data_IF_024473429345
#
_entry.id   IF_024473429345
#
_cell.length_a   1.000
_cell.length_b   1.000
_cell.length_c   1.000
_cell.angle_alpha   90.00
_cell.angle_beta   90.00
_cell.angle_gamma   90.00
#
_symmetry.space_group_name_H-M   'P 1'
#
loop_
_entity.id
_entity.type
_entity.pdbx_description
1 polymer ?
2 polymer ?
3 water ?
#
# COMPACT_ATOMS: atom_id res chain seq x y z
N UNK A 9 -31.41 32.23 13.22
CA UNK A 9 -30.02 31.99 13.57
C UNK A 9 -29.41 30.92 12.66
N UNK A 10 -30.26 30.01 12.18
CA UNK A 10 -29.79 28.95 11.29
C UNK A 10 -28.96 29.50 10.15
N UNK A 11 -29.28 30.71 9.69
CA UNK A 11 -28.44 31.37 8.68
C UNK A 11 -27.03 31.58 9.21
N UNK A 12 -26.90 31.90 10.50
CA UNK A 12 -25.58 32.08 11.09
C UNK A 12 -24.91 30.75 11.38
N UNK A 13 -25.69 29.73 11.76
CA UNK A 13 -25.13 28.38 11.86
C UNK A 13 -24.47 27.96 10.55
N UNK A 14 -25.10 28.29 9.42
CA UNK A 14 -24.48 28.02 8.13
C UNK A 14 -23.14 28.73 8.01
N UNK A 15 -23.07 29.99 8.44
CA UNK A 15 -21.83 30.75 8.34
C UNK A 15 -20.76 30.18 9.26
N UNK A 16 -21.16 29.59 10.39
CA UNK A 16 -20.20 28.98 11.29
C UNK A 16 -19.64 27.69 10.69
N UNK A 17 -20.47 26.93 9.98
CA UNK A 17 -20.00 25.72 9.33
C UNK A 17 -19.19 26.05 8.08
N UNK A 18 -19.61 27.07 7.32
CA UNK A 18 -18.81 27.51 6.18
C UNK A 18 -17.45 28.02 6.63
N UNK A 19 -17.38 28.63 7.81
CA UNK A 19 -16.09 29.09 8.33
C UNK A 19 -15.26 27.93 8.86
N UNK A 20 -15.90 26.87 9.33
CA UNK A 20 -15.15 25.68 9.73
C UNK A 20 -14.55 24.99 8.53
N UNK A 21 -15.19 25.11 7.36
CA UNK A 21 -14.66 24.51 6.14
C UNK A 21 -13.40 25.22 5.70
N UNK A 22 -13.41 26.55 5.69
CA UNK A 22 -12.22 27.31 5.32
C UNK A 22 -11.07 27.05 6.29
N UNK A 23 -11.38 26.91 7.58
CA UNK A 23 -10.37 26.54 8.55
C UNK A 23 -9.75 25.19 8.20
N UNK A 24 -10.57 24.25 7.74
CA UNK A 24 -10.04 22.95 7.32
C UNK A 24 -9.31 23.07 5.98
N UNK A 25 -9.85 23.86 5.05
CA UNK A 25 -9.14 24.11 3.79
C UNK A 25 -7.74 24.65 4.05
N UNK A 26 -7.59 25.48 5.07
CA UNK A 26 -6.29 26.06 5.38
C UNK A 26 -5.30 24.98 5.81
N UNK A 27 -5.72 24.11 6.73
CA UNK A 27 -4.85 23.02 7.16
C UNK A 27 -4.57 22.06 6.02
N UNK A 28 -5.59 21.76 5.21
CA UNK A 28 -5.40 20.88 4.07
C UNK A 28 -4.35 21.43 3.11
N UNK A 29 -4.37 22.75 2.86
CA UNK A 29 -3.40 23.35 1.96
C UNK A 29 -1.98 23.16 2.45
N UNK A 30 -1.75 23.36 3.76
CA UNK A 30 -0.40 23.21 4.30
C UNK A 30 0.10 21.78 4.17
N UNK A 31 -0.75 20.82 4.56
CA UNK A 31 -0.38 19.41 4.48
C UNK A 31 0.05 19.03 3.07
N UNK A 32 -0.67 19.51 2.06
CA UNK A 32 -0.40 19.15 0.68
C UNK A 32 0.82 19.85 0.11
N UNK A 33 1.31 20.91 0.76
CA UNK A 33 2.49 21.62 0.29
C UNK A 33 3.78 21.10 0.93
N UNK A 34 3.72 19.96 1.62
CA UNK A 34 4.93 19.33 2.11
C UNK A 34 5.53 18.45 1.01
N UNK A 35 6.87 18.46 0.91
CA UNK A 35 7.54 17.78 -0.18
C UNK A 35 7.23 16.28 -0.16
N UNK A 36 7.38 15.65 1.01
CA UNK A 36 7.16 14.23 1.18
C UNK A 36 5.86 14.02 1.96
N UNK A 37 4.97 13.19 1.41
CA UNK A 37 3.72 12.81 2.08
C UNK A 37 3.96 11.50 2.82
N UNK A 38 3.97 11.57 4.14
CA UNK A 38 4.17 10.39 4.97
C UNK A 38 2.84 9.68 5.22
N UNK A 39 2.94 8.47 5.76
CA UNK A 39 1.73 7.79 6.22
C UNK A 39 0.98 8.63 7.25
N UNK A 40 1.71 9.39 8.08
CA UNK A 40 1.07 10.32 9.00
C UNK A 40 0.38 11.44 8.25
N UNK A 41 1.02 11.96 7.19
CA UNK A 41 0.41 13.01 6.39
C UNK A 41 -0.90 12.55 5.78
N UNK A 42 -0.94 11.30 5.30
CA UNK A 42 -2.17 10.79 4.68
C UNK A 42 -3.29 10.68 5.70
N UNK A 43 -2.98 10.18 6.90
CA UNK A 43 -4.00 10.07 7.94
C UNK A 43 -4.64 11.43 8.22
N UNK A 44 -3.83 12.49 8.24
CA UNK A 44 -4.36 13.83 8.50
C UNK A 44 -5.19 14.33 7.33
N UNK A 45 -4.74 14.06 6.10
CA UNK A 45 -5.50 14.51 4.93
C UNK A 45 -6.85 13.82 4.88
N UNK A 46 -6.90 12.53 5.20
CA UNK A 46 -8.17 11.81 5.22
C UNK A 46 -9.14 12.44 6.21
N UNK A 47 -8.67 12.76 7.41
CA UNK A 47 -9.54 13.35 8.42
C UNK A 47 -10.08 14.69 7.96
N UNK A 48 -9.20 15.56 7.43
CA UNK A 48 -9.63 16.89 7.00
C UNK A 48 -10.67 16.80 5.88
N UNK A 49 -10.32 16.12 4.79
CA UNK A 49 -11.27 15.94 3.70
C UNK A 49 -12.56 15.27 4.18
N UNK A 50 -12.45 14.36 5.14
CA UNK A 50 -13.64 13.76 5.73
C UNK A 50 -14.44 14.79 6.52
N UNK A 51 -13.76 15.57 7.36
CA UNK A 51 -14.43 16.65 8.07
C UNK A 51 -15.05 17.64 7.09
N UNK A 52 -14.36 17.92 5.98
CA UNK A 52 -14.94 18.76 4.93
C UNK A 52 -16.28 18.19 4.50
N UNK A 53 -16.30 16.91 4.14
CA UNK A 53 -17.52 16.29 3.61
C UNK A 53 -18.66 16.39 4.62
N UNK A 54 -18.38 16.16 5.90
CA UNK A 54 -19.41 16.26 6.93
C UNK A 54 -20.06 17.65 6.91
N UNK A 55 -19.24 18.69 7.03
CA UNK A 55 -19.78 20.05 7.09
C UNK A 55 -20.44 20.45 5.77
N UNK A 56 -19.99 19.89 4.64
CA UNK A 56 -20.69 20.12 3.39
C UNK A 56 -22.09 19.50 3.44
N UNK A 57 -22.25 18.42 4.21
CA UNK A 57 -23.57 17.84 4.39
C UNK A 57 -24.44 18.74 5.28
N UNK A 58 -23.90 19.18 6.41
CA UNK A 58 -24.65 20.06 7.30
C UNK A 58 -24.98 21.38 6.60
N UNK A 59 -24.05 21.89 5.79
CA UNK A 59 -24.33 23.10 5.02
C UNK A 59 -25.55 22.91 4.13
N UNK A 60 -25.51 21.89 3.26
CA UNK A 60 -26.67 21.57 2.43
C UNK A 60 -27.89 21.28 3.28
N UNK A 61 -27.72 20.51 4.36
CA UNK A 61 -28.81 20.27 5.29
C UNK A 61 -29.39 21.58 5.80
N UNK A 62 -28.53 22.45 6.34
CA UNK A 62 -28.96 23.77 6.75
C UNK A 62 -29.43 24.64 5.58
N UNK A 63 -29.20 24.19 4.35
CA UNK A 63 -29.60 24.95 3.17
C UNK A 63 -30.80 24.30 2.50
N UNK A 77 -27.02 41.48 -3.19
CA UNK A 77 -26.29 40.31 -2.72
C UNK A 77 -25.95 39.38 -3.89
N UNK A 78 -26.91 39.22 -4.81
CA UNK A 78 -26.63 38.53 -6.06
C UNK A 78 -25.48 39.17 -6.82
N UNK A 79 -25.13 40.41 -6.47
CA UNK A 79 -23.95 41.06 -7.04
C UNK A 79 -22.69 40.26 -6.74
N UNK A 80 -22.45 39.98 -5.45
CA UNK A 80 -21.23 39.28 -5.06
C UNK A 80 -21.13 37.90 -5.69
N UNK A 81 -22.26 37.28 -6.00
CA UNK A 81 -22.23 35.93 -6.56
C UNK A 81 -21.60 35.91 -7.94
N UNK A 82 -21.89 36.92 -8.76
CA UNK A 82 -21.35 36.99 -10.11
C UNK A 82 -19.82 36.98 -10.09
N UNK A 86 -16.21 29.51 -11.67
CA UNK A 86 -17.17 29.08 -12.69
C UNK A 86 -17.45 27.59 -12.57
N UNK A 87 -16.52 26.85 -11.95
CA UNK A 87 -16.67 25.42 -11.79
C UNK A 87 -17.94 25.04 -11.04
N UNK A 88 -18.56 25.99 -10.34
CA UNK A 88 -19.79 25.73 -9.62
C UNK A 88 -21.00 26.12 -10.47
N UNK A 104 -30.43 26.05 -5.02
CA UNK A 104 -29.47 25.38 -5.87
C UNK A 104 -28.05 25.48 -5.30
N UNK A 105 -27.88 26.36 -4.31
CA UNK A 105 -26.57 26.55 -3.69
C UNK A 105 -26.06 25.22 -3.11
N UNK A 106 -26.97 24.42 -2.55
CA UNK A 106 -26.57 23.15 -1.96
C UNK A 106 -26.26 22.11 -3.02
N UNK A 107 -26.95 22.15 -4.16
CA UNK A 107 -26.72 21.22 -5.26
C UNK A 107 -25.52 21.60 -6.12
N UNK A 108 -24.62 22.44 -5.62
CA UNK A 108 -23.40 22.81 -6.32
C UNK A 108 -22.19 22.71 -5.40
N UNK A 109 -22.37 22.97 -4.11
CA UNK A 109 -21.28 22.76 -3.16
C UNK A 109 -21.10 21.28 -2.89
N UNK A 110 -22.21 20.55 -2.71
CA UNK A 110 -22.13 19.10 -2.62
C UNK A 110 -21.69 18.47 -3.92
N UNK A 111 -21.72 19.22 -5.04
CA UNK A 111 -21.26 18.72 -6.31
C UNK A 111 -19.74 18.82 -6.43
N UNK A 112 -19.16 19.93 -5.97
CA UNK A 112 -17.71 20.10 -6.05
C UNK A 112 -17.00 19.12 -5.13
N UNK A 113 -17.58 18.84 -3.95
CA UNK A 113 -16.95 17.93 -3.01
C UNK A 113 -17.11 16.48 -3.43
N UNK A 114 -18.32 16.09 -3.81
CA UNK A 114 -18.58 14.68 -4.12
C UNK A 114 -17.90 14.27 -5.42
N UNK A 115 -18.00 15.10 -6.46
CA UNK A 115 -17.50 14.77 -7.78
C UNK A 115 -16.26 15.59 -8.15
N UNK A 116 -15.41 15.87 -7.16
CA UNK A 116 -14.16 16.57 -7.43
C UNK A 116 -13.18 16.42 -6.28
N UNK A 117 -13.52 16.99 -5.11
CA UNK A 117 -12.58 16.98 -3.99
C UNK A 117 -12.35 15.57 -3.46
N UNK A 118 -13.43 14.79 -3.33
CA UNK A 118 -13.28 13.42 -2.85
C UNK A 118 -12.50 12.56 -3.84
N UNK A 119 -12.61 12.87 -5.14
CA UNK A 119 -11.92 12.07 -6.14
C UNK A 119 -10.42 12.33 -6.09
N UNK A 120 -10.02 13.61 -6.11
CA UNK A 120 -8.62 13.96 -5.97
C UNK A 120 -8.05 13.39 -4.67
N UNK A 121 -8.83 13.46 -3.59
CA UNK A 121 -8.34 13.00 -2.30
C UNK A 121 -7.99 11.52 -2.34
N UNK A 122 -8.93 10.68 -2.79
CA UNK A 122 -8.65 9.24 -2.80
C UNK A 122 -7.57 8.90 -3.80
N UNK A 123 -7.51 9.61 -4.93
CA UNK A 123 -6.41 9.41 -5.87
C UNK A 123 -5.07 9.66 -5.18
N UNK A 124 -4.97 10.73 -4.39
CA UNK A 124 -3.73 11.03 -3.69
C UNK A 124 -3.41 9.91 -2.70
N UNK A 125 -4.43 9.43 -1.98
CA UNK A 125 -4.19 8.39 -0.97
C UNK A 125 -3.65 7.12 -1.61
N UNK A 126 -4.30 6.65 -2.67
CA UNK A 126 -3.90 5.38 -3.29
C UNK A 126 -2.51 5.48 -3.90
N UNK A 127 -2.25 6.55 -4.66
CA UNK A 127 -0.95 6.66 -5.32
C UNK A 127 0.16 6.89 -4.30
N UNK A 128 -0.12 7.64 -3.23
CA UNK A 128 0.87 7.84 -2.19
C UNK A 128 1.22 6.53 -1.49
N UNK A 129 0.20 5.73 -1.17
CA UNK A 129 0.46 4.43 -0.55
C UNK A 129 1.29 3.54 -1.48
N UNK A 130 0.94 3.52 -2.77
CA UNK A 130 1.74 2.76 -3.73
C UNK A 130 3.18 3.25 -3.76
N UNK A 131 3.37 4.57 -3.86
CA UNK A 131 4.72 5.11 -3.93
C UNK A 131 5.51 4.81 -2.66
N UNK A 132 4.87 4.96 -1.50
CA UNK A 132 5.56 4.64 -0.24
C UNK A 132 5.99 3.19 -0.21
N UNK A 133 5.10 2.28 -0.64
CA UNK A 133 5.47 0.87 -0.71
C UNK A 133 6.58 0.63 -1.72
N UNK A 134 6.57 1.39 -2.83
CA UNK A 134 7.67 1.29 -3.79
C UNK A 134 8.99 1.76 -3.18
N UNK A 135 8.94 2.84 -2.39
CA UNK A 135 10.16 3.36 -1.78
C UNK A 135 10.78 2.34 -0.83
N UNK A 136 9.95 1.56 -0.12
CA UNK A 136 10.48 0.52 0.76
C UNK A 136 11.25 -0.53 -0.03
N UNK A 137 10.77 -0.87 -1.22
CA UNK A 137 11.48 -1.83 -2.06
C UNK A 137 12.84 -1.26 -2.46
N UNK A 138 12.87 0.00 -2.90
CA UNK A 138 14.13 0.60 -3.30
C UNK A 138 15.09 0.72 -2.12
N UNK A 139 14.57 1.00 -0.93
CA UNK A 139 15.42 1.04 0.26
C UNK A 139 16.09 -0.30 0.51
N UNK A 140 15.41 -1.40 0.18
CA UNK A 140 15.97 -2.73 0.33
C UNK A 140 16.95 -3.09 -0.78
N UNK A 141 17.09 -2.24 -1.80
CA UNK A 141 17.95 -2.56 -2.94
C UNK A 141 19.41 -2.65 -2.53
N UNK A 142 19.87 -1.74 -1.65
CA UNK A 142 21.27 -1.74 -1.24
C UNK A 142 21.70 -3.10 -0.71
N UNK A 143 20.85 -3.74 0.08
CA UNK A 143 21.13 -5.06 0.60
C UNK A 143 20.93 -6.20 -0.36
N UNK A 144 20.69 -5.90 -1.64
CA UNK A 144 20.56 -6.91 -2.68
C UNK A 144 21.67 -6.82 -3.71
N UNK A 145 22.68 -5.99 -3.47
CA UNK A 145 23.80 -5.81 -4.39
C UNK A 145 25.10 -6.08 -3.66
N UNK A 146 26.05 -6.69 -4.36
CA UNK A 146 27.36 -6.99 -3.80
C UNK A 146 28.34 -7.21 -4.95
N UNK A 147 29.64 -7.19 -4.68
CA UNK A 147 30.60 -7.45 -5.76
C UNK A 147 30.56 -8.90 -6.21
N UNK A 148 30.94 -9.11 -7.47
CA UNK A 148 30.96 -10.43 -8.06
C UNK A 148 31.89 -10.53 -9.25
N UNK A 154 32.32 -5.10 -11.11
CA UNK A 154 31.49 -6.28 -11.32
C UNK A 154 30.55 -6.47 -10.12
N UNK A 155 29.25 -6.54 -10.39
CA UNK A 155 28.23 -6.45 -9.34
C UNK A 155 27.29 -7.64 -9.47
N UNK A 156 27.00 -8.27 -8.33
CA UNK A 156 25.99 -9.32 -8.24
C UNK A 156 24.69 -8.71 -7.71
N UNK A 157 23.59 -8.97 -8.41
CA UNK A 157 22.28 -8.42 -8.07
C UNK A 157 21.32 -9.56 -7.78
N UNK A 158 20.55 -9.41 -6.69
CA UNK A 158 19.52 -10.38 -6.34
C UNK A 158 18.27 -10.06 -7.15
N UNK A 159 18.30 -10.49 -8.42
CA UNK A 159 17.20 -10.20 -9.33
C UNK A 159 15.90 -10.82 -8.81
N UNK A 160 15.99 -12.00 -8.21
CA UNK A 160 14.78 -12.68 -7.75
C UNK A 160 14.12 -11.91 -6.61
N UNK A 161 14.92 -11.46 -5.64
CA UNK A 161 14.36 -10.67 -4.54
C UNK A 161 13.70 -9.40 -5.06
N UNK A 162 14.35 -8.71 -6.00
CA UNK A 162 13.80 -7.48 -6.53
C UNK A 162 12.52 -7.75 -7.33
N UNK A 163 12.55 -8.78 -8.18
CA UNK A 163 11.39 -9.09 -9.01
C UNK A 163 10.18 -9.43 -8.17
N UNK A 164 10.35 -10.32 -7.18
CA UNK A 164 9.22 -10.75 -6.36
C UNK A 164 8.66 -9.61 -5.53
N UNK A 165 9.50 -8.69 -5.06
CA UNK A 165 9.00 -7.53 -4.33
C UNK A 165 8.11 -6.67 -5.23
N UNK A 166 8.59 -6.35 -6.43
CA UNK A 166 7.80 -5.55 -7.35
C UNK A 166 6.54 -6.29 -7.80
N UNK A 167 6.60 -7.61 -7.90
CA UNK A 167 5.39 -8.38 -8.17
C UNK A 167 4.36 -8.19 -7.07
N UNK A 168 4.80 -8.19 -5.81
CA UNK A 168 3.88 -7.96 -4.69
C UNK A 168 3.29 -6.55 -4.76
N UNK A 169 4.10 -5.56 -5.16
CA UNK A 169 3.61 -4.21 -5.32
C UNK A 169 2.50 -4.15 -6.35
N UNK A 170 2.70 -4.82 -7.49
CA UNK A 170 1.68 -4.84 -8.54
C UNK A 170 0.42 -5.54 -8.06
N UNK A 171 0.58 -6.72 -7.44
CA UNK A 171 -0.57 -7.47 -6.95
C UNK A 171 -1.32 -6.68 -5.88
N UNK A 172 -0.60 -5.93 -5.04
CA UNK A 172 -1.26 -5.24 -3.94
C UNK A 172 -2.18 -4.13 -4.43
N UNK A 173 -1.75 -3.39 -5.44
CA UNK A 173 -2.47 -2.21 -5.90
C UNK A 173 -3.27 -2.46 -7.17
N UNK A 174 -3.51 -3.72 -7.50
CA UNK A 174 -4.36 -4.04 -8.65
C UNK A 174 -5.84 -3.75 -8.36
N UNK A 175 -6.27 -3.95 -7.11
CA UNK A 175 -7.65 -3.67 -6.72
C UNK A 175 -7.74 -2.47 -5.79
N UNK A 176 -6.79 -1.55 -5.88
CA UNK A 176 -6.83 -0.28 -5.16
C UNK A 176 -6.86 0.84 -6.21
N UNK A 177 -8.03 1.12 -6.78
CA UNK A 177 -8.10 2.14 -7.82
C UNK A 177 -7.91 3.55 -7.27
N UNK A 178 -7.54 4.45 -8.18
CA UNK A 178 -7.56 5.88 -7.85
C UNK A 178 -8.98 6.37 -7.63
N UNK A 179 -9.91 5.88 -8.43
CA UNK A 179 -11.30 6.36 -8.41
C UNK A 179 -12.19 5.30 -9.06
N UNK A 180 -13.36 4.98 -8.47
CA UNK A 180 -13.88 5.45 -7.19
C UNK A 180 -13.32 4.64 -6.02
N UNK A 181 -13.49 5.13 -4.80
CA UNK A 181 -13.00 4.40 -3.64
C UNK A 181 -13.72 3.07 -3.46
N UNK A 182 -15.00 3.01 -3.82
CA UNK A 182 -15.77 1.79 -3.73
C UNK A 182 -16.65 1.62 -4.96
N UNK A 183 -16.95 0.37 -5.28
CA UNK A 183 -17.88 0.03 -6.36
C UNK A 183 -17.29 0.53 -7.68
N UNK A 184 -18.15 0.90 -8.63
CA UNK A 184 -17.73 1.21 -9.99
C UNK A 184 -18.52 2.40 -10.50
N UNK A 185 -18.18 2.83 -11.71
CA UNK A 185 -18.91 3.88 -12.42
C UNK A 185 -19.01 3.48 -13.89
N UNK A 186 -19.65 4.33 -14.68
CA UNK A 186 -19.78 4.08 -16.10
C UNK A 186 -18.42 4.25 -16.79
N UNK A 187 -18.25 3.56 -17.91
CA UNK A 187 -17.02 3.68 -18.68
C UNK A 187 -16.78 5.13 -19.06
N UNK A 188 -17.84 5.89 -19.35
CA UNK A 188 -17.71 7.30 -19.66
C UNK A 188 -17.32 8.10 -18.42
N UNK A 189 -17.90 7.76 -17.26
CA UNK A 189 -17.52 8.44 -16.02
C UNK A 189 -16.06 8.16 -15.68
N UNK A 190 -15.63 6.91 -15.88
CA UNK A 190 -14.23 6.57 -15.62
C UNK A 190 -13.29 7.34 -16.54
N UNK A 191 -13.67 7.50 -17.81
CA UNK A 191 -12.80 8.21 -18.75
C UNK A 191 -12.77 9.71 -18.46
N UNK A 192 -13.91 10.27 -18.05
CA UNK A 192 -13.93 11.68 -17.65
C UNK A 192 -12.88 11.97 -16.60
N UNK A 193 -12.71 11.06 -15.64
CA UNK A 193 -11.74 11.25 -14.57
C UNK A 193 -10.33 10.82 -14.96
N UNK A 194 -10.17 9.93 -15.94
CA UNK A 194 -8.82 9.63 -16.43
C UNK A 194 -8.19 10.86 -17.06
N UNK A 195 -8.96 11.60 -17.88
CA UNK A 195 -8.45 12.83 -18.45
C UNK A 195 -8.11 13.83 -17.36
N UNK A 196 -8.85 13.82 -16.26
CA UNK A 196 -8.65 14.79 -15.20
C UNK A 196 -7.48 14.41 -14.29
N UNK A 197 -7.17 13.12 -14.19
CA UNK A 197 -6.05 12.66 -13.38
C UNK A 197 -4.78 12.44 -14.20
N UNK A 198 -4.91 12.05 -15.45
CA UNK A 198 -3.75 11.85 -16.31
C UNK A 198 -3.54 10.39 -16.65
N UNK A 199 -3.29 10.12 -17.93
CA UNK A 199 -2.97 8.77 -18.36
C UNK A 199 -1.63 8.26 -17.88
N UNK A 200 -0.83 9.13 -17.24
CA UNK A 200 0.43 8.69 -16.67
C UNK A 200 0.21 7.86 -15.41
N UNK A 201 -0.62 8.36 -14.49
CA UNK A 201 -0.85 7.67 -13.23
C UNK A 201 -2.08 6.77 -13.26
N UNK A 202 -3.00 6.99 -14.19
CA UNK A 202 -4.25 6.25 -14.20
C UNK A 202 -4.52 5.52 -15.49
N UNK A 203 -5.37 4.50 -15.42
CA UNK A 203 -5.88 3.81 -16.60
C UNK A 203 -7.26 3.25 -16.26
N UNK A 204 -8.19 3.35 -17.22
CA UNK A 204 -9.53 2.83 -17.01
C UNK A 204 -9.49 1.31 -17.10
N UNK A 205 -10.03 0.65 -16.08
CA UNK A 205 -10.01 -0.81 -16.00
C UNK A 205 -11.43 -1.33 -15.81
N UNK A 206 -11.73 -2.45 -16.46
CA UNK A 206 -13.01 -3.11 -16.29
C UNK A 206 -13.00 -3.93 -15.01
N UNK A 207 -14.02 -3.75 -14.18
CA UNK A 207 -14.20 -4.53 -12.96
C UNK A 207 -15.66 -4.96 -12.86
N UNK A 208 -15.94 -5.82 -11.88
CA UNK A 208 -17.29 -6.32 -11.70
C UNK A 208 -18.27 -5.17 -11.48
N UNK A 209 -19.25 -5.06 -12.37
CA UNK A 209 -20.29 -4.06 -12.26
C UNK A 209 -20.05 -2.80 -13.08
N UNK A 210 -18.83 -2.58 -13.54
CA UNK A 210 -18.54 -1.38 -14.32
C UNK A 210 -17.07 -1.11 -14.50
N UNK A 211 -16.66 0.15 -14.34
CA UNK A 211 -15.30 0.56 -14.64
C UNK A 211 -14.75 1.42 -13.50
N UNK A 212 -13.43 1.47 -13.42
CA UNK A 212 -12.72 2.27 -12.44
C UNK A 212 -11.49 2.89 -13.12
N UNK A 213 -10.91 3.89 -12.46
CA UNK A 213 -9.62 4.43 -12.85
C UNK A 213 -8.59 3.78 -11.93
N UNK A 214 -7.88 2.79 -12.47
CA UNK A 214 -6.84 2.09 -11.71
C UNK A 214 -5.54 2.88 -11.76
N UNK A 215 -4.61 2.50 -10.87
CA UNK A 215 -3.25 3.01 -10.96
C UNK A 215 -2.59 2.42 -12.19
N UNK A 216 -2.00 3.28 -13.02
CA UNK A 216 -1.22 2.81 -14.15
C UNK A 216 0.06 2.17 -13.64
N UNK A 217 0.16 0.85 -13.75
CA UNK A 217 1.33 0.13 -13.28
C UNK A 217 2.37 -0.09 -14.36
N UNK A 218 2.24 0.57 -15.51
CA UNK A 218 3.23 0.45 -16.57
C UNK A 218 4.65 0.66 -16.07
N UNK A 219 4.96 1.63 -15.20
CA UNK A 219 6.34 1.75 -14.69
C UNK A 219 6.81 0.50 -13.99
N UNK A 220 5.95 -0.14 -13.20
CA UNK A 220 6.32 -1.40 -12.56
C UNK A 220 6.46 -2.50 -13.60
N UNK A 221 5.54 -2.57 -14.56
CA UNK A 221 5.68 -3.50 -15.66
C UNK A 221 7.00 -3.29 -16.39
N UNK A 222 7.37 -2.02 -16.61
CA UNK A 222 8.65 -1.73 -17.25
C UNK A 222 9.80 -2.36 -16.48
N UNK A 223 9.81 -2.21 -15.16
CA UNK A 223 10.90 -2.74 -14.35
C UNK A 223 10.91 -4.26 -14.38
N UNK A 224 9.74 -4.89 -14.23
CA UNK A 224 9.67 -6.34 -14.22
C UNK A 224 10.17 -6.92 -15.54
N UNK A 225 9.74 -6.35 -16.66
CA UNK A 225 10.20 -6.83 -17.95
C UNK A 225 11.70 -6.65 -18.10
N UNK A 226 12.23 -5.51 -17.66
CA UNK A 226 13.68 -5.29 -17.70
C UNK A 226 14.41 -6.35 -16.87
N UNK A 227 13.88 -6.67 -15.70
CA UNK A 227 14.51 -7.68 -14.85
C UNK A 227 14.47 -9.06 -15.52
N UNK A 228 13.35 -9.42 -16.14
CA UNK A 228 13.28 -10.68 -16.87
C UNK A 228 14.36 -10.75 -17.94
N UNK A 229 14.58 -9.65 -18.65
CA UNK A 229 15.58 -9.63 -19.72
C UNK A 229 17.00 -9.88 -19.23
N UNK A 230 17.24 -9.80 -17.91
CA UNK A 230 18.58 -10.04 -17.40
C UNK A 230 18.93 -11.52 -17.31
N UNK A 231 17.93 -12.40 -17.22
CA UNK A 231 18.21 -13.81 -17.11
C UNK A 231 18.80 -14.17 -15.74
N UNK A 232 19.56 -15.25 -15.72
CA UNK A 232 20.28 -15.66 -14.53
C UNK A 232 19.75 -16.94 -13.92
N UNK A 233 20.03 -17.10 -12.62
CA UNK A 233 19.58 -18.26 -11.86
C UNK A 233 19.08 -17.85 -10.48
N UNK A 234 18.48 -16.66 -10.38
CA UNK A 234 18.10 -16.09 -9.10
C UNK A 234 18.96 -14.88 -8.78
N UNK A 235 20.24 -14.97 -9.15
CA UNK A 235 21.17 -13.85 -9.11
C UNK A 235 21.79 -13.67 -10.49
N UNK A 236 22.35 -12.49 -10.73
CA UNK A 236 23.04 -12.18 -11.97
C UNK A 236 24.25 -11.33 -11.65
N UNK A 237 25.26 -11.43 -12.52
CA UNK A 237 26.46 -10.62 -12.42
C UNK A 237 26.44 -9.62 -13.56
N UNK A 238 26.53 -8.34 -13.21
CA UNK A 238 26.58 -7.26 -14.19
C UNK A 238 27.96 -6.63 -14.17
N UNK A 239 28.53 -6.40 -15.34
CA UNK A 239 29.73 -5.58 -15.41
C UNK A 239 29.42 -4.21 -14.81
N UNK A 240 30.47 -3.55 -14.32
CA UNK A 240 30.27 -2.31 -13.58
C UNK A 240 29.47 -1.31 -14.40
N UNK A 241 29.75 -1.22 -15.70
CA UNK A 241 29.06 -0.25 -16.54
C UNK A 241 27.55 -0.48 -16.55
N UNK A 242 27.13 -1.74 -16.73
CA UNK A 242 25.71 -2.02 -16.83
C UNK A 242 25.00 -1.79 -15.50
N UNK A 243 25.63 -2.15 -14.39
CA UNK A 243 25.02 -1.90 -13.08
C UNK A 243 24.84 -0.41 -12.85
N UNK A 244 25.79 0.41 -13.31
CA UNK A 244 25.68 1.85 -13.12
C UNK A 244 24.46 2.41 -13.83
N UNK A 245 24.15 1.90 -15.02
CA UNK A 245 22.95 2.32 -15.72
C UNK A 245 21.69 1.85 -15.01
N UNK A 246 21.76 0.73 -14.30
CA UNK A 246 20.60 0.21 -13.59
C UNK A 246 20.36 0.95 -12.29
N UNK A 247 21.42 1.18 -11.51
CA UNK A 247 21.28 1.96 -10.29
C UNK A 247 20.71 3.35 -10.59
N UNK A 248 21.34 4.06 -11.54
CA UNK A 248 20.82 5.36 -11.94
C UNK A 248 19.42 5.24 -12.51
N UNK A 249 19.12 4.14 -13.19
CA UNK A 249 17.77 3.91 -13.69
C UNK A 249 16.77 3.76 -12.56
N UNK A 250 17.15 3.01 -11.50
CA UNK A 250 16.28 2.88 -10.34
C UNK A 250 15.98 4.24 -9.73
N UNK A 251 17.00 5.09 -9.60
CA UNK A 251 16.80 6.41 -9.03
C UNK A 251 15.91 7.26 -9.92
N UNK A 252 16.03 7.11 -11.23
CA UNK A 252 15.17 7.87 -12.14
C UNK A 252 13.72 7.41 -12.03
N UNK A 253 13.50 6.09 -11.94
CA UNK A 253 12.17 5.57 -11.68
C UNK A 253 11.55 6.25 -10.47
N UNK A 254 12.30 6.29 -9.37
CA UNK A 254 11.81 6.91 -8.14
C UNK A 254 11.39 8.36 -8.38
N UNK A 255 12.27 9.14 -9.01
CA UNK A 255 11.97 10.55 -9.26
C UNK A 255 10.75 10.72 -10.16
N UNK A 256 10.61 9.83 -11.16
CA UNK A 256 9.44 9.90 -12.03
C UNK A 256 8.16 9.69 -11.23
N UNK A 257 8.15 8.67 -10.35
CA UNK A 257 6.97 8.40 -9.55
C UNK A 257 6.71 9.50 -8.54
N UNK A 258 7.78 10.03 -7.92
CA UNK A 258 7.61 11.20 -7.05
C UNK A 258 6.97 12.35 -7.82
N UNK A 259 7.45 12.61 -9.04
CA UNK A 259 6.90 13.71 -9.81
C UNK A 259 5.45 13.45 -10.18
N UNK A 260 5.11 12.20 -10.51
CA UNK A 260 3.72 11.84 -10.74
C UNK A 260 2.85 12.21 -9.53
N UNK A 261 3.34 11.87 -8.33
CA UNK A 261 2.55 12.14 -7.13
C UNK A 261 2.42 13.63 -6.88
N UNK A 262 3.52 14.38 -6.98
CA UNK A 262 3.46 15.82 -6.75
C UNK A 262 2.50 16.50 -7.71
N UNK A 263 2.47 16.06 -8.97
CA UNK A 263 1.53 16.61 -9.94
C UNK A 263 0.09 16.36 -9.48
N UNK A 264 -0.19 15.16 -8.99
CA UNK A 264 -1.53 14.84 -8.50
C UNK A 264 -1.87 15.65 -7.26
N UNK A 265 -0.93 15.76 -6.32
CA UNK A 265 -1.13 16.60 -5.15
C UNK A 265 -1.42 18.03 -5.58
N UNK A 266 -0.74 18.51 -6.62
CA UNK A 266 -0.96 19.87 -7.11
C UNK A 266 -2.40 20.04 -7.57
N UNK A 267 -2.95 19.03 -8.25
CA UNK A 267 -4.32 19.15 -8.75
C UNK A 267 -5.33 19.14 -7.60
N UNK A 268 -5.07 18.36 -6.55
CA UNK A 268 -5.95 18.35 -5.39
C UNK A 268 -5.93 19.70 -4.68
N UNK A 269 -4.74 20.26 -4.48
CA UNK A 269 -4.64 21.57 -3.83
C UNK A 269 -5.32 22.65 -4.67
N UNK A 270 -5.14 22.60 -6.00
CA UNK A 270 -5.80 23.56 -6.88
C UNK A 270 -7.31 23.46 -6.75
N UNK A 271 -7.84 22.23 -6.79
CA UNK A 271 -9.27 22.04 -6.62
C UNK A 271 -9.74 22.55 -5.25
N UNK A 272 -8.94 22.27 -4.21
CA UNK A 272 -9.28 22.76 -2.88
C UNK A 272 -9.26 24.28 -2.83
N UNK A 273 -8.40 24.92 -3.62
CA UNK A 273 -8.36 26.38 -3.65
C UNK A 273 -9.54 26.95 -4.41
N UNK A 274 -10.00 26.27 -5.47
CA UNK A 274 -11.24 26.67 -6.13
C UNK A 274 -12.41 26.51 -5.18
N UNK A 275 -12.43 25.40 -4.44
CA UNK A 275 -13.51 25.15 -3.48
C UNK A 275 -13.51 26.19 -2.36
N UNK A 276 -12.33 26.56 -1.87
CA UNK A 276 -12.26 27.56 -0.81
C UNK A 276 -12.75 28.92 -1.30
N UNK A 277 -12.46 29.27 -2.55
CA UNK A 277 -12.92 30.53 -3.10
C UNK A 277 -14.44 30.55 -3.24
N UNK A 278 -15.05 29.41 -3.54
CA UNK A 278 -16.51 29.34 -3.56
C UNK A 278 -17.08 29.52 -2.17
N UNK A 279 -16.50 28.84 -1.18
CA UNK A 279 -16.93 29.00 0.21
C UNK A 279 -16.76 30.46 0.64
N UNK A 280 -15.62 31.07 0.27
CA UNK A 280 -15.38 32.47 0.57
C UNK A 280 -16.59 33.33 0.21
N UNK A 281 -17.03 33.24 -1.03
CA UNK A 281 -18.11 34.10 -1.52
C UNK A 281 -19.37 33.92 -0.67
N UNK A 282 -19.64 32.69 -0.24
CA UNK A 282 -20.84 32.43 0.55
C UNK A 282 -20.74 33.05 1.93
N UNK A 283 -19.61 32.83 2.62
CA UNK A 283 -19.44 33.37 3.97
C UNK A 283 -19.62 34.89 3.99
N UNK A 284 -19.35 35.56 2.87
CA UNK A 284 -19.55 37.00 2.77
C UNK A 284 -20.95 37.38 2.28
N UNK A 285 -21.61 36.49 1.55
CA UNK A 285 -22.98 36.75 1.11
C UNK A 285 -23.94 36.65 2.28
N UNK A 286 -23.92 35.53 3.01
CA UNK A 286 -24.76 35.38 4.19
C UNK A 286 -24.47 36.47 5.22
N UNK A 287 -23.29 37.10 5.15
CA UNK A 287 -22.95 38.18 6.06
C UNK A 287 -23.27 39.53 5.42
N UNK B 5 8.85 -5.38 20.79
CA UNK B 5 8.28 -6.37 19.90
C UNK B 5 8.45 -7.78 20.48
N UNK B 6 7.34 -8.50 20.60
CA UNK B 6 7.37 -9.88 21.07
C UNK B 6 6.58 -10.75 20.09
N UNK B 7 7.18 -11.87 19.69
CA UNK B 7 6.54 -12.86 18.85
C UNK B 7 6.57 -14.19 19.59
N UNK B 8 5.39 -14.78 19.83
CA UNK B 8 5.26 -15.96 20.67
C UNK B 8 4.57 -17.05 19.86
N UNK B 9 5.27 -18.17 19.65
CA UNK B 9 4.71 -19.28 18.89
C UNK B 9 4.11 -20.32 19.84
N UNK B 10 2.98 -20.89 19.41
CA UNK B 10 2.40 -22.06 20.06
C UNK B 10 1.81 -22.95 18.98
N UNK B 11 1.54 -24.21 19.35
CA UNK B 11 0.97 -25.17 18.44
C UNK B 11 1.89 -26.31 18.04
N UNK B 12 3.15 -26.28 18.45
CA UNK B 12 4.07 -27.37 18.14
C UNK B 12 3.79 -28.59 19.00
N UNK B 13 4.65 -29.58 18.84
CA UNK B 13 4.55 -30.78 19.63
C UNK B 13 5.01 -31.98 18.82
N UNK B 14 4.45 -33.14 19.19
CA UNK B 14 4.74 -34.40 18.52
C UNK B 14 3.58 -34.77 17.60
N UNK B 15 3.92 -35.39 16.46
CA UNK B 15 2.90 -35.78 15.49
C UNK B 15 3.50 -36.86 14.61
N UNK B 16 2.65 -37.77 14.14
CA UNK B 16 3.09 -38.84 13.27
C UNK B 16 3.20 -38.34 11.82
N UNK B 17 4.15 -38.90 11.09
CA UNK B 17 4.27 -38.61 9.67
C UNK B 17 2.93 -38.80 8.98
N UNK B 18 2.53 -37.82 8.18
CA UNK B 18 1.21 -37.79 7.59
C UNK B 18 0.21 -36.96 8.34
N UNK B 19 0.46 -36.69 9.63
CA UNK B 19 -0.43 -35.90 10.43
C UNK B 19 -0.29 -34.41 10.14
N UNK B 20 -0.89 -33.60 11.01
CA UNK B 20 -0.96 -32.18 10.79
C UNK B 20 -0.82 -31.44 12.11
N UNK B 21 -0.39 -30.17 12.01
CA UNK B 21 -0.31 -29.27 13.13
C UNK B 21 -0.67 -27.86 12.66
N UNK B 22 -1.15 -27.04 13.57
CA UNK B 22 -1.44 -25.64 13.30
C UNK B 22 -0.63 -24.78 14.27
N UNK B 23 0.32 -24.03 13.73
CA UNK B 23 1.11 -23.10 14.53
C UNK B 23 0.43 -21.74 14.59
N UNK B 24 0.58 -21.08 15.72
CA UNK B 24 0.01 -19.75 15.96
C UNK B 24 1.08 -18.84 16.51
N UNK B 25 1.13 -17.61 16.00
CA UNK B 25 2.10 -16.61 16.41
C UNK B 25 1.37 -15.40 16.94
N UNK B 26 1.54 -15.11 18.23
CA UNK B 26 0.96 -13.93 18.85
C UNK B 26 1.94 -12.77 18.71
N UNK B 27 1.52 -11.72 18.00
CA UNK B 27 2.38 -10.58 17.72
C UNK B 27 2.02 -9.46 18.69
N UNK B 28 3.02 -8.98 19.43
CA UNK B 28 2.85 -7.85 20.33
C UNK B 28 4.01 -6.89 20.13
N UNK B 29 3.70 -5.59 20.06
CA UNK B 29 4.70 -4.56 20.04
C UNK B 29 4.99 -3.93 18.70
N UNK B 30 4.11 -4.09 17.70
CA UNK B 30 4.32 -3.44 16.42
C UNK B 30 3.00 -3.37 15.67
N UNK B 31 2.84 -2.30 14.88
CA UNK B 31 1.68 -2.17 14.01
C UNK B 31 1.66 -3.33 13.01
N UNK B 32 0.97 -4.41 13.36
CA UNK B 32 1.07 -5.64 12.59
C UNK B 32 0.59 -5.45 11.16
N UNK B 33 -0.33 -4.51 10.92
CA UNK B 33 -0.87 -4.31 9.59
C UNK B 33 0.13 -3.69 8.61
N UNK B 34 1.36 -3.43 9.04
CA UNK B 34 2.34 -2.74 8.20
C UNK B 34 3.59 -3.55 7.92
N UNK B 35 3.70 -4.77 8.46
CA UNK B 35 4.92 -5.56 8.34
C UNK B 35 4.61 -6.96 7.83
N UNK B 36 5.48 -7.45 6.95
CA UNK B 36 5.42 -8.85 6.56
C UNK B 36 5.87 -9.74 7.70
N UNK B 37 5.18 -10.87 7.87
CA UNK B 37 5.49 -11.83 8.92
C UNK B 37 5.65 -13.21 8.27
N UNK B 38 6.61 -13.98 8.75
CA UNK B 38 6.93 -15.26 8.14
C UNK B 38 7.29 -16.29 9.17
N UNK B 39 7.51 -17.51 8.68
CA UNK B 39 7.90 -18.65 9.50
C UNK B 39 9.23 -19.19 8.98
N UNK B 40 10.16 -19.42 9.90
CA UNK B 40 11.41 -20.10 9.63
C UNK B 40 11.47 -21.38 10.45
N UNK B 41 12.35 -22.29 10.05
CA UNK B 41 12.59 -23.49 10.83
C UNK B 41 14.07 -23.80 10.84
N UNK B 42 14.52 -24.42 11.93
CA UNK B 42 15.93 -24.76 12.11
C UNK B 42 16.02 -26.13 12.76
N UNK B 43 16.44 -27.12 11.99
CA UNK B 43 16.80 -28.40 12.57
C UNK B 43 18.26 -28.35 13.03
N UNK B 44 18.60 -29.06 14.11
CA UNK B 44 19.99 -29.03 14.57
C UNK B 44 20.94 -29.60 13.52
N UNK B 45 22.09 -28.99 13.40
CA UNK B 45 23.07 -29.33 12.38
C UNK B 45 22.83 -28.61 11.07
N UNK B 46 21.58 -28.52 10.64
CA UNK B 46 21.23 -27.84 9.41
C UNK B 46 21.08 -26.34 9.66
N UNK B 47 21.02 -25.58 8.57
CA UNK B 47 20.92 -24.13 8.65
C UNK B 47 19.46 -23.70 8.75
N UNK B 48 19.24 -22.54 9.38
CA UNK B 48 17.93 -21.93 9.41
C UNK B 48 17.38 -21.81 7.99
N UNK B 49 16.07 -22.00 7.85
CA UNK B 49 15.45 -22.13 6.54
C UNK B 49 14.10 -21.41 6.52
N UNK B 50 13.90 -20.57 5.50
CA UNK B 50 12.62 -19.92 5.32
C UNK B 50 11.54 -20.92 4.94
N UNK B 51 10.36 -20.76 5.53
CA UNK B 51 9.24 -21.67 5.32
C UNK B 51 8.09 -20.98 4.60
N UNK B 52 7.62 -19.86 5.16
CA UNK B 52 6.48 -19.16 4.57
C UNK B 52 6.51 -17.70 5.00
N UNK B 53 5.83 -16.86 4.23
CA UNK B 53 5.74 -15.44 4.53
C UNK B 53 4.44 -14.91 3.95
N UNK B 54 3.93 -13.84 4.57
CA UNK B 54 2.69 -13.19 4.15
C UNK B 54 2.86 -11.69 4.34
N UNK B 55 2.60 -10.91 3.29
CA UNK B 55 2.89 -9.48 3.35
C UNK B 55 1.80 -8.76 4.15
N UNK B 56 1.97 -7.44 4.29
CA UNK B 56 1.30 -6.74 5.37
C UNK B 56 -0.22 -6.78 5.24
N UNK B 57 -0.74 -6.74 4.01
CA UNK B 57 -2.19 -6.82 3.79
C UNK B 57 -2.63 -8.18 3.28
N UNK B 58 -1.74 -9.17 3.26
CA UNK B 58 -2.12 -10.52 2.90
C UNK B 58 -2.41 -10.75 1.43
N UNK B 59 -2.09 -9.79 0.56
CA UNK B 59 -2.37 -9.96 -0.86
C UNK B 59 -1.38 -10.89 -1.54
N UNK B 60 -0.25 -11.20 -0.90
CA UNK B 60 0.69 -12.19 -1.38
C UNK B 60 1.15 -13.07 -0.23
N UNK B 61 1.20 -14.37 -0.48
CA UNK B 61 1.82 -15.33 0.42
C UNK B 61 2.91 -16.09 -0.33
N UNK B 62 3.98 -16.41 0.36
CA UNK B 62 5.11 -17.11 -0.22
C UNK B 62 5.41 -18.36 0.58
N UNK B 63 5.91 -19.38 -0.11
CA UNK B 63 6.22 -20.67 0.49
C UNK B 63 7.50 -21.22 -0.12
N UNK B 64 8.34 -21.82 0.72
CA UNK B 64 9.49 -22.55 0.23
C UNK B 64 9.03 -23.74 -0.60
N UNK B 65 9.84 -24.09 -1.61
CA UNK B 65 9.52 -25.22 -2.46
C UNK B 65 9.22 -26.48 -1.66
N UNK B 66 9.88 -26.64 -0.50
CA UNK B 66 9.76 -27.88 0.26
C UNK B 66 8.40 -28.03 0.94
N UNK B 67 7.62 -26.95 1.04
CA UNK B 67 6.34 -26.98 1.74
C UNK B 67 5.18 -26.52 0.88
N UNK B 68 5.43 -26.10 -0.36
CA UNK B 68 4.33 -25.68 -1.24
C UNK B 68 3.29 -26.79 -1.35
N UNK B 69 2.02 -26.43 -1.18
CA UNK B 69 0.93 -27.35 -1.29
C UNK B 69 0.57 -28.08 -0.02
N UNK B 70 1.46 -28.11 0.97
CA UNK B 70 1.21 -28.73 2.25
C UNK B 70 0.95 -27.74 3.37
N UNK B 71 1.62 -26.59 3.36
CA UNK B 71 1.45 -25.58 4.40
C UNK B 71 0.59 -24.43 3.88
N UNK B 72 -0.08 -23.76 4.80
CA UNK B 72 -0.89 -22.59 4.48
C UNK B 72 -0.69 -21.54 5.57
N UNK B 73 -0.25 -20.35 5.17
CA UNK B 73 -0.04 -19.24 6.09
C UNK B 73 -1.21 -18.28 5.98
N UNK B 74 -1.66 -17.75 7.11
CA UNK B 74 -2.72 -16.76 7.15
C UNK B 74 -2.45 -15.81 8.30
N UNK B 75 -3.01 -14.61 8.21
CA UNK B 75 -2.84 -13.60 9.24
C UNK B 75 -4.18 -12.93 9.53
N UNK B 76 -4.34 -12.52 10.79
CA UNK B 76 -5.54 -11.82 11.27
C UNK B 76 -5.06 -10.52 11.90
N UNK B 77 -4.94 -9.48 11.09
CA UNK B 77 -4.47 -8.19 11.59
C UNK B 77 -5.25 -7.73 12.82
N UNK B 78 -6.52 -8.11 12.91
CA UNK B 78 -7.32 -7.79 14.09
C UNK B 78 -6.74 -8.46 15.33
N UNK B 79 -6.73 -9.79 15.35
CA UNK B 79 -6.29 -10.54 16.52
C UNK B 79 -4.78 -10.51 16.71
N UNK B 80 -4.04 -9.81 15.87
CA UNK B 80 -2.57 -9.75 15.97
C UNK B 80 -1.98 -11.15 15.99
N UNK B 81 -2.47 -12.00 15.09
CA UNK B 81 -2.07 -13.40 15.04
C UNK B 81 -1.77 -13.82 13.62
N UNK B 82 -0.77 -14.69 13.48
CA UNK B 82 -0.39 -15.28 12.20
C UNK B 82 -0.38 -16.79 12.39
N UNK B 83 -0.98 -17.52 11.46
CA UNK B 83 -1.13 -18.96 11.55
C UNK B 83 -0.36 -19.67 10.45
N UNK B 84 0.11 -20.88 10.75
CA UNK B 84 0.69 -21.77 9.76
C UNK B 84 0.04 -23.14 9.89
N UNK B 85 -0.85 -23.46 8.96
CA UNK B 85 -1.47 -24.78 8.91
C UNK B 85 -0.51 -25.74 8.23
N UNK B 86 -0.08 -26.77 8.96
CA UNK B 86 0.94 -27.71 8.48
C UNK B 86 0.29 -29.08 8.29
N UNK B 87 0.08 -29.47 7.04
CA UNK B 87 -0.52 -30.76 6.70
C UNK B 87 0.52 -31.66 6.05
N UNK B 88 0.17 -32.94 5.97
CA UNK B 88 1.00 -33.94 5.27
C UNK B 88 2.44 -33.90 5.76
N UNK B 89 2.60 -33.87 7.07
CA UNK B 89 3.91 -33.67 7.66
C UNK B 89 4.82 -34.88 7.42
N UNK B 90 6.11 -34.59 7.24
CA UNK B 90 7.13 -35.59 6.98
C UNK B 90 8.23 -35.48 8.03
N UNK B 91 8.99 -36.55 8.26
CA UNK B 91 10.14 -36.43 9.17
C UNK B 91 11.10 -35.32 8.78
N UNK B 92 11.21 -35.02 7.48
CA UNK B 92 12.04 -33.90 7.04
C UNK B 92 11.61 -32.59 7.68
N UNK B 93 10.35 -32.47 8.11
CA UNK B 93 9.85 -31.24 8.68
C UNK B 93 10.22 -31.05 10.14
N UNK B 94 10.76 -32.08 10.80
CA UNK B 94 11.18 -31.94 12.18
C UNK B 94 12.19 -30.81 12.32
N UNK B 95 11.89 -29.88 13.23
CA UNK B 95 12.71 -28.69 13.44
C UNK B 95 12.07 -27.77 14.47
N UNK B 96 12.83 -26.80 14.96
CA UNK B 96 12.25 -25.69 15.71
C UNK B 96 11.67 -24.71 14.71
N UNK B 97 10.44 -24.25 14.95
CA UNK B 97 9.75 -23.34 14.05
C UNK B 97 9.66 -21.96 14.69
N UNK B 98 10.15 -20.95 13.97
CA UNK B 98 10.22 -19.59 14.46
C UNK B 98 9.23 -18.71 13.72
N UNK B 99 8.58 -17.82 14.47
CA UNK B 99 7.85 -16.70 13.89
C UNK B 99 8.76 -15.48 13.84
N UNK B 100 8.72 -14.77 12.73
CA UNK B 100 9.62 -13.65 12.52
C UNK B 100 8.93 -12.57 11.70
N UNK B 101 9.28 -11.32 11.97
CA UNK B 101 8.70 -10.17 11.32
C UNK B 101 9.79 -9.36 10.63
N UNK B 102 9.41 -8.68 9.54
CA UNK B 102 10.30 -7.82 8.79
C UNK B 102 10.02 -6.36 9.11
N UNK B 103 10.99 -5.50 8.79
CA UNK B 103 10.80 -4.06 8.89
C UNK B 103 10.06 -3.49 7.69
N UNK B 104 9.91 -4.25 6.62
CA UNK B 104 9.25 -3.80 5.41
C UNK B 104 7.92 -4.52 5.25
N UNK B 105 7.11 -4.03 4.32
CA UNK B 105 5.76 -4.55 4.13
C UNK B 105 5.71 -5.82 3.29
N UNK B 106 6.74 -6.09 2.49
CA UNK B 106 6.70 -7.13 1.50
C UNK B 106 7.51 -8.35 1.93
N UNK B 107 7.21 -9.49 1.31
CA UNK B 107 7.90 -10.74 1.59
C UNK B 107 9.11 -10.93 0.69
N UNK B 108 8.92 -10.87 -0.63
CA UNK B 108 9.97 -11.20 -1.58
C UNK B 108 10.48 -12.60 -1.28
N UNK B 109 11.70 -12.92 -1.73
CA UNK B 109 12.32 -14.18 -1.34
C UNK B 109 12.54 -14.18 0.17
N UNK B 110 12.15 -15.27 0.83
CA UNK B 110 12.28 -15.36 2.27
C UNK B 110 13.76 -15.55 2.61
N UNK B 111 14.33 -14.58 3.31
CA UNK B 111 15.74 -14.61 3.69
C UNK B 111 15.85 -14.21 5.16
N UNK B 112 16.54 -15.04 5.95
CA UNK B 112 16.56 -14.85 7.39
C UNK B 112 17.16 -13.49 7.76
N UNK B 113 18.21 -13.06 7.07
CA UNK B 113 18.91 -11.84 7.43
C UNK B 113 18.12 -10.59 7.10
N UNK B 114 16.96 -10.71 6.47
CA UNK B 114 16.10 -9.57 6.18
C UNK B 114 14.92 -9.47 7.14
N UNK B 115 14.92 -10.25 8.22
CA UNK B 115 13.84 -10.23 9.19
C UNK B 115 14.32 -9.58 10.49
N UNK B 116 13.48 -8.70 11.02
CA UNK B 116 13.87 -7.79 12.11
C UNK B 116 13.70 -8.41 13.49
N UNK B 117 12.60 -9.13 13.72
CA UNK B 117 12.25 -9.63 15.04
C UNK B 117 11.97 -11.12 14.97
N UNK B 118 12.27 -11.81 16.07
CA UNK B 118 12.21 -13.27 16.11
C UNK B 118 11.57 -13.75 17.40
N UNK B 119 10.76 -14.80 17.29
CA UNK B 119 10.23 -15.46 18.46
C UNK B 119 11.21 -16.50 19.00
N UNK B 120 10.85 -17.06 20.16
CA UNK B 120 11.70 -18.07 20.78
C UNK B 120 11.68 -19.39 20.03
N UNK B 121 10.64 -19.64 19.24
CA UNK B 121 10.50 -20.88 18.51
C UNK B 121 9.72 -21.93 19.30
N UNK B 122 9.13 -22.87 18.56
CA UNK B 122 8.42 -23.99 19.14
C UNK B 122 8.75 -25.26 18.35
N UNK B 123 8.92 -26.36 19.06
CA UNK B 123 9.41 -27.60 18.45
C UNK B 123 8.29 -28.32 17.72
N UNK B 124 8.58 -28.78 16.51
CA UNK B 124 7.73 -29.69 15.77
C UNK B 124 8.54 -30.94 15.48
N UNK B 125 8.05 -32.09 15.94
CA UNK B 125 8.75 -33.36 15.79
C UNK B 125 7.84 -34.34 15.06
N UNK B 126 8.28 -34.81 13.91
CA UNK B 126 7.52 -35.73 13.07
C UNK B 126 8.25 -37.06 13.06
N UNK B 127 7.59 -38.12 13.51
CA UNK B 127 8.19 -39.44 13.63
C UNK B 127 7.48 -40.42 12.69
N UNK B 128 8.26 -41.10 11.87
CA UNK B 128 7.74 -42.14 10.98
C UNK B 128 8.11 -43.52 11.52
N UNK B 129 7.44 -44.53 10.98
CA UNK B 129 7.70 -45.91 11.39
C UNK B 129 9.07 -46.37 10.90
#
# INVERSE_FOLDING_TARGET
>A
GSTGSHPVSSLTMLNDTLHNIRTTNQALKKELSQKTLTKTSLEEIALHSSQISMDVNKSAQLLDILSRNEYPINKDARELLHSAPKEAELDGDQMISHRELWAKIANSINDINEQYLKVYEHAVSSYTQMYQDFSAVLSSLAGWISPGGNDGNSVKLQVNSLKKALEELKEKYKDKPLYPANNTVSQEQANKWLTELGGTIGKVSQKNGGYVVSINMTPIDNMLKSLDNLGGNGEVVLDNAKYQAWNAGFSAEDETMKNNLQTLVQKYSNANSIFDNLVKVLSSTISSS
>B
GSTQVQLVESGGGLVQAGGSLRLSCAVSGLEMQSHAIGWFRQAPGKEREGVSCINDDGSTTRYADSVKGRFTISRDNAKNTVYLQMNSLKPEDTAVYFCAAKSVWFCSVIRSHEFNSWGQGTQVTVSSAHHSEDPSARQGAPVPYPDPLEP
#
